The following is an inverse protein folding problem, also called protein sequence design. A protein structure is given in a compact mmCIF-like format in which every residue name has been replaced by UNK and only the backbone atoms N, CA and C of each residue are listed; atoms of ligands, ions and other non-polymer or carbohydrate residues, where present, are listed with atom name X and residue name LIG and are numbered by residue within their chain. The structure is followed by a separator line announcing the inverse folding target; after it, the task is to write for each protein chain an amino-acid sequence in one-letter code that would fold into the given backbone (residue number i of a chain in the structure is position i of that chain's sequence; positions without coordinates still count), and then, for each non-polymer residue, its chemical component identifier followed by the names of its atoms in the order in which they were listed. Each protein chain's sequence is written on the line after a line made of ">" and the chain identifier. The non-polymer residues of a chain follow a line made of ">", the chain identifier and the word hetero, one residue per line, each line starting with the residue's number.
data_IF_106564485920
#
_entry.id   IF_106564485920
#
_cell.length_a   1.000
_cell.length_b   1.000
_cell.length_c   1.000
_cell.angle_alpha   90.00
_cell.angle_beta   90.00
_cell.angle_gamma   90.00
#
_symmetry.space_group_name_H-M   'P 1'
#
loop_
_entity.id
_entity.type
_entity.pdbx_description
1 polymer ?
#
# COMPACT_ATOMS: atom_id res chain seq x y z
N UNK A 1 -39.68 50.62 -38.43
CA UNK A 1 -40.49 51.52 -37.26
C UNK A 1 -41.28 50.87 -36.54
N UNK A 2 -41.33 50.48 -34.96
CA UNK A 2 -41.75 49.06 -34.89
C UNK A 2 -43.20 49.54 -34.50
N UNK A 3 -44.68 48.12 -33.76
CA UNK A 3 -45.16 48.12 -32.93
C UNK A 3 -45.76 47.02 -33.38
N UNK A 4 -46.49 45.66 -32.47
CA UNK A 4 -47.42 44.96 -32.28
C UNK A 4 -47.23 43.72 -31.15
N UNK A 5 -48.30 44.27 -30.50
CA UNK A 5 -48.29 43.27 -29.10
C UNK A 5 -49.44 42.33 -29.24
N UNK A 6 -49.13 41.15 -28.14
CA UNK A 6 -50.02 40.42 -27.50
C UNK A 6 -49.55 39.66 -26.93
N UNK A 7 -50.16 39.08 -25.49
CA UNK A 7 -50.13 38.15 -24.46
C UNK A 7 -51.25 37.81 -24.03
N UNK A 8 -51.70 36.40 -24.54
CA UNK A 8 -52.92 36.11 -24.15
C UNK A 8 -52.53 34.34 -23.30
N UNK A 9 -53.17 34.23 -22.07
CA UNK A 9 -53.73 34.42 -21.37
C UNK A 9 -54.71 32.50 -21.41
N UNK A 10 -54.74 31.55 -20.47
CA UNK A 10 -55.78 31.15 -19.26
C UNK A 10 -56.08 29.83 -20.08
N UNK A 11 -56.77 28.99 -18.93
CA UNK A 11 -57.09 27.73 -18.19
C UNK A 11 -58.24 27.08 -18.90
N UNK A 12 -58.65 26.05 -17.64
CA UNK A 12 -58.40 24.93 -17.07
C UNK A 12 -59.21 23.72 -17.02
N UNK A 13 -59.10 22.81 -15.64
CA UNK A 13 -59.59 21.19 -15.46
C UNK A 13 -61.33 21.15 -15.87
N UNK A 14 -61.59 19.81 -15.85
CA UNK A 14 -62.66 19.18 -15.67
C UNK A 14 -62.46 17.74 -15.39
N UNK A 15 -63.27 17.50 -13.92
CA UNK A 15 -63.12 16.26 -13.43
C UNK A 15 -64.03 14.97 -14.20
N UNK A 16 -63.82 13.98 -13.55
CA UNK A 16 -64.59 12.55 -13.82
C UNK A 16 -64.67 11.75 -12.97
N UNK A 17 -65.99 11.12 -12.66
CA UNK A 17 -66.69 10.95 -11.51
C UNK A 17 -66.40 9.21 -11.13
N UNK A 18 -65.90 9.15 -9.62
CA UNK A 18 -66.93 8.15 -9.43
C UNK A 18 -67.83 6.82 -9.95
N UNK A 19 -67.47 5.66 -9.03
CA UNK A 19 -68.43 4.51 -9.06
C UNK A 19 -68.17 3.67 -7.46
N UNK A 20 -69.33 3.17 -6.67
CA UNK A 20 -69.42 3.16 -5.43
C UNK A 20 -69.15 1.72 -5.36
N UNK A 21 -68.65 1.02 -4.14
CA UNK A 21 -69.76 0.82 -2.81
C UNK A 21 -69.63 -0.88 -2.34
N UNK A 22 -69.70 -1.93 -1.37
CA UNK A 22 -69.84 -1.56 0.32
C UNK A 22 -68.45 -2.64 0.43
N UNK A 23 -68.02 -2.18 2.09
CA UNK A 23 -67.98 -2.61 3.05
C UNK A 23 -68.73 -3.13 3.80
N UNK A 24 -67.79 -4.24 4.47
CA UNK A 24 -68.28 -4.73 5.88
C UNK A 24 -67.27 -4.86 6.71
N UNK A 25 -67.00 -4.36 8.09
CA UNK A 25 -66.09 -4.60 8.91
C UNK A 25 -66.84 -5.72 9.77
N UNK A 26 -65.96 -6.58 10.47
CA UNK A 26 -65.50 -7.35 11.49
C UNK A 26 -65.27 -7.09 12.53
N UNK A 27 -65.75 -7.04 13.57
CA UNK A 27 -64.89 -6.79 15.26
C UNK A 27 -64.65 -7.92 16.01
N UNK A 28 -64.28 -7.90 17.07
CA UNK A 28 -64.20 -8.64 18.13
C UNK A 28 -63.11 -9.84 18.96
N UNK A 29 -62.80 -9.39 19.93
CA UNK A 29 -61.87 -9.83 21.06
C UNK A 29 -62.03 -11.17 21.23
N UNK A 30 -60.92 -11.85 21.59
CA UNK A 30 -61.13 -12.84 23.01
C UNK A 30 -61.07 -13.93 22.96
N UNK A 31 -59.70 -14.53 23.56
CA UNK A 31 -59.72 -15.93 24.59
C UNK A 31 -59.57 -16.86 24.25
N UNK A 32 -57.63 -17.31 24.65
CA UNK A 32 -58.06 -18.93 25.19
C UNK A 32 -57.91 -20.29 24.69
N UNK A 33 -56.64 -20.99 24.45
CA UNK A 33 -56.68 -22.20 24.51
C UNK A 33 -55.54 -22.96 24.24
N UNK A 34 -54.83 -23.51 25.49
CA UNK A 34 -53.52 -24.48 24.85
C UNK A 34 -54.02 -25.98 24.69
N UNK A 35 -53.23 -26.65 23.88
CA UNK A 35 -53.24 -28.01 23.45
C UNK A 35 -52.57 -28.41 23.05
N UNK A 36 -51.37 -29.15 23.56
CA UNK A 36 -50.22 -29.41 22.55
C UNK A 36 -50.38 -30.91 21.72
N UNK A 37 -50.20 -32.08 20.84
CA UNK A 37 -49.83 -32.78 20.29
C UNK A 37 -48.90 -32.68 19.86
N UNK A 38 -48.50 -34.16 19.68
CA UNK A 38 -46.77 -34.08 20.37
C UNK A 38 -46.44 -35.64 19.24
N UNK A 39 -45.93 -35.26 17.90
CA UNK A 39 -44.84 -35.97 16.64
C UNK A 39 -44.22 -35.61 15.87
N UNK A 40 -43.06 -36.58 15.78
CA UNK A 40 -42.01 -35.40 14.86
C UNK A 40 -40.80 -35.55 15.15
N UNK A 41 -39.76 -36.62 16.31
CA UNK A 41 -38.43 -36.31 16.48
C UNK A 41 -37.63 -37.98 16.11
N UNK A 42 -37.67 -38.39 15.39
CA UNK A 42 -36.55 -39.55 15.21
C UNK A 42 -36.31 -39.63 14.09
N UNK A 43 -36.61 -38.95 12.75
CA UNK A 43 -36.21 -39.29 11.30
C UNK A 43 -34.73 -37.80 11.28
N UNK A 44 -34.92 -37.17 12.32
CA UNK A 44 -34.24 -35.98 11.82
C UNK A 44 -32.48 -36.21 11.80
N UNK A 45 -32.71 -36.78 13.25
CA UNK A 45 -31.01 -37.56 14.18
C UNK A 45 -30.19 -37.78 13.13
N UNK A 46 -30.43 -39.14 12.46
CA UNK A 46 -29.73 -39.99 11.19
C UNK A 46 -29.16 -39.27 10.16
N UNK A 47 -29.52 -38.25 9.22
CA UNK A 47 -29.16 -37.02 8.33
C UNK A 47 -28.58 -35.86 8.82
N UNK A 48 -28.07 -36.06 10.42
CA UNK A 48 -27.81 -34.79 10.73
C UNK A 48 -26.21 -35.34 11.36
N UNK A 49 -26.25 -36.26 11.83
CA UNK A 49 -25.02 -37.49 11.86
C UNK A 49 -24.34 -38.02 10.98
N UNK A 50 -25.11 -38.36 9.79
CA UNK A 50 -24.65 -38.36 8.72
C UNK A 50 -23.75 -37.11 7.74
N UNK A 51 -24.72 -35.64 7.75
CA UNK A 51 -23.92 -35.23 7.16
C UNK A 51 -22.84 -34.26 7.76
N UNK A 52 -22.32 -34.50 9.04
CA UNK A 52 -21.87 -33.58 9.79
C UNK A 52 -20.41 -34.75 9.76
N UNK A 53 -20.70 -36.11 9.51
CA UNK A 53 -19.41 -36.92 8.70
C UNK A 53 -18.88 -36.92 8.00
N UNK A 54 -20.00 -36.38 7.12
CA UNK A 54 -19.38 -35.98 5.08
C UNK A 54 -18.54 -34.77 5.42
N UNK A 55 -18.93 -33.39 6.13
CA UNK A 55 -18.75 -32.62 6.08
C UNK A 55 -16.96 -32.60 6.93
N UNK A 56 -16.98 -33.23 7.89
CA UNK A 56 -15.58 -34.00 8.41
C UNK A 56 -14.45 -34.67 7.77
N UNK A 57 -14.96 -34.83 6.54
CA UNK A 57 -14.20 -36.02 6.10
C UNK A 57 -13.99 -35.03 5.06
N UNK A 58 -14.47 -33.99 4.44
CA UNK A 58 -14.00 -33.02 3.74
C UNK A 58 -12.84 -32.05 3.95
N UNK A 59 -13.46 -31.62 5.32
CA UNK A 59 -12.22 -30.79 5.93
C UNK A 59 -11.08 -31.32 6.02
N UNK A 60 -10.51 -32.68 5.88
CA UNK A 60 -9.56 -33.74 6.46
C UNK A 60 -8.55 -33.55 4.37
N UNK A 61 -9.40 -33.44 4.04
CA UNK A 61 -9.16 -33.73 2.33
C UNK A 61 -8.47 -31.97 2.18
N UNK A 62 -9.17 -30.72 2.78
CA UNK A 62 -8.58 -29.88 2.35
C UNK A 62 -7.43 -29.16 2.54
N UNK A 63 -6.73 -29.73 3.81
CA UNK A 63 -5.91 -29.89 4.80
C UNK A 63 -4.52 -29.99 3.83
N UNK A 64 -4.18 -30.86 2.98
CA UNK A 64 -3.42 -31.31 2.36
C UNK A 64 -2.25 -30.29 1.41
N UNK A 65 -2.81 -29.52 1.15
CA UNK A 65 -1.95 -28.58 -0.16
C UNK A 65 -0.39 -27.43 0.56
N UNK A 66 -0.39 -27.38 1.90
CA UNK A 66 0.38 -26.86 2.44
C UNK A 66 1.59 -27.79 3.00
N UNK A 67 1.69 -29.01 2.96
CA UNK A 67 2.83 -29.78 3.65
C UNK A 67 4.47 -29.58 2.49
N UNK A 68 4.23 -29.55 1.19
CA UNK A 68 4.88 -29.68 0.39
C UNK A 68 5.38 -27.82 0.30
N UNK A 69 6.04 -27.29 0.97
CA UNK A 69 6.47 -26.69 0.33
C UNK A 69 7.40 -26.43 -0.38
N UNK A 70 8.40 -25.50 -1.22
CA UNK A 70 9.54 -25.99 -1.58
C UNK A 70 10.96 -25.58 -0.88
N UNK A 71 11.79 -26.79 -0.58
CA UNK A 71 12.78 -26.85 0.30
C UNK A 71 13.88 -25.86 -0.27
N UNK A 72 13.38 -24.56 -0.16
CA UNK A 72 14.78 -23.47 -0.11
C UNK A 72 15.95 -23.92 0.79
N UNK A 73 15.96 -24.86 1.66
CA UNK A 73 17.25 -24.82 2.54
C UNK A 73 18.43 -25.23 2.29
N UNK A 74 18.04 -26.49 1.14
CA UNK A 74 19.41 -27.44 0.93
C UNK A 74 20.42 -27.08 0.37
N UNK A 75 20.49 -25.88 -0.28
CA UNK A 75 21.69 -25.06 -0.48
C UNK A 75 22.28 -24.34 0.58
N UNK A 76 22.08 -24.24 1.59
CA UNK A 76 22.57 -23.54 2.32
C UNK A 76 23.55 -24.01 3.19
N UNK A 77 23.11 -25.54 3.45
CA UNK A 77 24.11 -26.49 4.10
C UNK A 77 25.25 -26.99 2.88
N UNK A 78 25.08 -26.63 2.04
CA UNK A 78 26.04 -26.96 1.49
C UNK A 78 27.48 -26.50 1.73
N UNK A 79 28.63 -27.32 2.13
CA UNK A 79 30.04 -27.06 2.45
C UNK A 79 30.84 -27.13 1.08
N UNK A 80 31.91 -26.23 0.91
CA UNK A 80 32.88 -25.78 -0.17
C UNK A 80 33.60 -27.31 0.13
N UNK A 81 33.78 -28.27 -0.82
CA UNK A 81 34.71 -29.47 -0.39
C UNK A 81 36.21 -29.20 -0.95
N UNK A 82 37.22 -29.54 -0.34
CA UNK A 82 38.51 -29.39 -0.28
C UNK A 82 38.98 -29.31 -2.07
N UNK A 83 39.45 -28.27 -2.83
CA UNK A 83 40.36 -28.69 -3.88
C UNK A 83 40.85 -30.00 -4.04
N UNK A 84 40.92 -30.75 -5.18
CA UNK A 84 41.70 -32.00 -4.83
C UNK A 84 43.08 -31.21 -5.82
N UNK A 85 43.81 -31.85 -5.22
CA UNK A 85 45.52 -31.41 -4.79
C UNK A 85 46.18 -32.80 -6.38
N UNK A 86 46.53 -32.53 -7.18
CA UNK A 86 46.70 -33.55 -8.15
C UNK A 86 48.22 -33.53 -8.04
N UNK A 87 48.50 -35.03 -7.70
CA UNK A 87 49.91 -35.47 -8.34
C UNK A 87 51.08 -35.00 -9.19
N UNK A 88 52.28 -35.24 -9.33
CA UNK A 88 52.97 -34.07 -10.28
C UNK A 88 53.36 -34.79 -11.18
N UNK A 89 52.45 -35.89 -12.07
CA UNK A 89 52.50 -36.64 -13.23
C UNK A 89 51.02 -36.72 -14.01
N UNK A 90 50.37 -35.47 -13.58
CA UNK A 90 48.70 -35.52 -14.29
C UNK A 90 48.57 -34.38 -15.12
N UNK A 91 48.91 -33.62 -16.34
CA UNK A 91 48.15 -32.54 -17.08
C UNK A 91 46.93 -32.72 -16.79
N UNK A 92 46.60 -31.73 -15.89
CA UNK A 92 44.68 -31.60 -15.71
C UNK A 92 44.41 -30.49 -16.68
N UNK A 93 43.39 -30.85 -17.37
CA UNK A 93 42.52 -29.91 -18.23
C UNK A 93 42.27 -29.12 -17.85
N UNK A 94 42.01 -28.17 -18.75
CA UNK A 94 42.50 -26.60 -18.66
C UNK A 94 40.91 -26.16 -17.79
N UNK A 95 41.09 -25.18 -16.34
CA UNK A 95 39.97 -25.52 -15.65
C UNK A 95 38.81 -24.47 -16.08
N UNK A 96 37.96 -24.55 -16.21
CA UNK A 96 36.24 -24.11 -17.52
C UNK A 96 36.13 -23.05 -16.57
N UNK A 97 36.11 -21.95 -16.71
CA UNK A 97 35.66 -20.32 -16.03
C UNK A 97 34.18 -20.15 -16.52
N UNK A 98 33.46 -21.23 -17.03
CA UNK A 98 32.14 -20.50 -17.10
C UNK A 98 31.37 -21.16 -15.62
N UNK A 99 32.04 -21.23 -14.88
CA UNK A 99 31.41 -22.45 -13.07
C UNK A 99 32.10 -21.48 -12.21
N UNK A 100 33.35 -20.19 -12.35
CA UNK A 100 33.29 -19.38 -11.70
C UNK A 100 32.83 -18.68 -10.72
N UNK A 101 32.74 -19.31 -9.55
CA UNK A 101 32.07 -18.12 -8.50
C UNK A 101 33.08 -16.87 -8.17
N UNK A 102 32.72 -15.73 -8.13
CA UNK A 102 33.44 -14.78 -8.00
C UNK A 102 33.20 -14.57 -6.28
N UNK A 103 34.67 -14.60 -5.31
CA UNK A 103 34.40 -14.63 -4.18
C UNK A 103 34.07 -12.66 -3.76
N UNK A 104 32.51 -12.97 -3.15
CA UNK A 104 32.29 -11.79 -2.85
C UNK A 104 31.72 -12.19 -1.51
N UNK A 105 32.70 -10.61 -1.07
CA UNK A 105 32.35 -10.93 0.61
C UNK A 105 31.54 -10.07 1.49
N UNK A 106 29.93 -10.67 1.37
CA UNK A 106 28.37 -10.36 1.47
C UNK A 106 28.31 -9.95 2.65
N UNK A 107 27.93 -8.86 3.18
CA UNK A 107 26.54 -8.36 4.17
C UNK A 107 25.58 -8.90 4.43
N UNK A 108 25.69 -9.92 5.50
CA UNK A 108 24.70 -10.24 6.13
C UNK A 108 22.89 -10.20 6.12
N UNK A 109 22.43 -9.58 4.73
CA UNK A 109 21.13 -9.13 4.61
C UNK A 109 20.55 -9.44 2.85
N UNK A 110 20.42 -10.71 2.88
CA UNK A 110 19.62 -11.07 1.64
C UNK A 110 18.12 -11.69 1.83
N UNK A 111 17.77 -10.70 2.08
CA UNK A 111 16.19 -10.39 1.83
C UNK A 111 15.64 -10.39 0.52
N UNK A 112 14.50 -11.28 0.34
CA UNK A 112 14.52 -11.30 -1.10
C UNK A 112 13.98 -9.70 -2.01
N UNK A 113 15.07 -9.39 -2.86
CA UNK A 113 14.28 -8.34 -4.02
C UNK A 113 13.32 -9.34 -4.60
N UNK A 114 11.88 -9.08 -4.69
CA UNK A 114 10.99 -9.01 -5.55
C UNK A 114 11.11 -8.80 -7.25
N UNK A 115 11.81 -9.28 -8.10
CA UNK A 115 12.50 -9.35 -9.01
C UNK A 115 10.60 -9.52 -9.89
N UNK A 116 9.91 -8.16 -10.24
CA UNK A 116 9.01 -8.30 -11.50
C UNK A 116 9.62 -7.24 -12.42
N UNK A 117 9.62 -8.69 -13.19
CA UNK A 117 9.64 -8.58 -14.22
C UNK A 117 11.13 -8.49 -15.37
N UNK A 118 11.27 -9.45 -16.83
CA UNK A 118 12.86 -9.16 -17.49
C UNK A 118 12.80 -7.58 -17.68
N UNK A 119 14.04 -6.82 -17.45
CA UNK A 119 14.18 -5.88 -17.62
C UNK A 119 14.77 -4.96 -16.41
N UNK A 120 15.34 -4.93 -16.01
CA UNK A 120 16.14 -4.19 -14.87
C UNK A 120 15.39 -2.65 -15.02
N UNK A 121 14.94 -2.62 -13.68
CA UNK A 121 14.31 -0.93 -14.31
C UNK A 121 15.35 -0.04 -13.86
N UNK A 122 14.99 0.65 -15.33
CA UNK A 122 16.22 1.74 -15.56
C UNK A 122 16.54 2.69 -14.38
N UNK A 123 15.12 2.84 -13.44
CA UNK A 123 15.20 3.51 -11.92
C UNK A 123 15.60 2.85 -10.87
N UNK A 124 16.82 3.14 -10.25
CA UNK A 124 17.00 1.91 -9.21
C UNK A 124 17.31 2.63 -8.04
N UNK A 125 16.05 2.36 -7.07
CA UNK A 125 16.97 2.51 -5.50
C UNK A 125 18.06 1.47 -5.02
N UNK A 126 18.78 2.95 -4.75
CA UNK A 126 20.27 2.21 -4.09
C UNK A 126 20.30 2.87 -2.56
N UNK A 127 21.34 1.47 -2.00
CA UNK A 127 21.17 1.86 -0.51
C UNK A 127 22.64 1.83 -0.24
N UNK A 128 22.91 2.73 0.99
CA UNK A 128 24.41 2.72 1.56
C UNK A 128 24.18 3.34 3.09
N UNK A 129 24.46 1.57 3.82
CA UNK A 129 23.73 2.22 5.06
C UNK A 129 22.34 2.30 5.65
N UNK A 130 21.87 3.63 6.18
CA UNK A 130 20.74 4.32 6.26
C UNK A 130 20.50 5.62 5.18
N UNK A 131 21.42 5.39 4.51
CA UNK A 131 21.44 6.17 3.52
C UNK A 131 20.41 5.69 2.21
N UNK A 132 19.31 6.31 1.31
CA UNK A 132 18.69 5.72 0.75
C UNK A 132 18.72 6.78 -0.65
N UNK A 133 18.59 6.42 -1.66
CA UNK A 133 18.35 7.27 -3.03
C UNK A 133 18.19 6.60 -4.26
N UNK A 134 17.77 7.27 -5.12
CA UNK A 134 17.12 7.01 -6.61
C UNK A 134 18.59 7.21 -7.38
N UNK A 135 18.65 5.88 -8.12
CA UNK A 135 19.71 6.30 -9.43
C UNK A 135 18.84 6.54 -10.70
N UNK A 136 18.94 6.89 -11.35
CA UNK A 136 17.95 7.45 -12.59
C UNK A 136 18.51 7.74 -13.32
N UNK A 137 18.00 7.15 -14.37
CA UNK A 137 18.71 7.36 -16.29
C UNK A 137 18.43 8.99 -16.46
N UNK A 138 18.65 9.98 -16.34
CA UNK A 138 18.20 11.14 -16.46
C UNK A 138 19.28 12.00 -16.21
N UNK A 139 19.45 13.38 -16.81
CA UNK A 139 20.45 14.02 -16.87
C UNK A 139 19.90 14.86 -15.42
N UNK A 140 20.60 15.69 -14.54
CA UNK A 140 20.10 16.79 -13.85
C UNK A 140 19.12 17.52 -13.43
N UNK A 141 19.06 18.02 -15.17
CA UNK A 141 17.99 19.19 -14.96
C UNK A 141 16.65 18.34 -15.66
N UNK A 142 17.23 17.42 -15.90
CA UNK A 142 15.57 16.08 -16.34
C UNK A 142 14.71 15.69 -15.08
N UNK A 143 15.80 15.28 -14.49
CA UNK A 143 15.11 14.41 -13.02
C UNK A 143 14.70 15.77 -12.20
N UNK A 144 15.36 16.76 -12.13
CA UNK A 144 14.46 18.07 -11.55
C UNK A 144 13.32 18.38 -11.81
N UNK A 145 13.14 18.80 -12.99
CA UNK A 145 11.54 19.03 -13.66
C UNK A 145 10.39 17.76 -13.63
N UNK A 146 11.50 16.36 -13.62
CA UNK A 146 10.26 14.95 -13.00
C UNK A 146 9.87 15.16 -11.62
N UNK A 147 10.94 15.47 -10.86
CA UNK A 147 10.34 15.75 -9.39
C UNK A 147 9.64 16.89 -8.93
N UNK A 148 9.92 17.87 -9.82
CA UNK A 148 8.68 19.16 -9.40
C UNK A 148 7.19 18.64 -10.29
N UNK A 149 7.49 17.82 -10.82
CA UNK A 149 5.94 17.39 -11.53
C UNK A 149 5.35 16.75 -10.96
N UNK A 150 6.31 15.40 -9.83
CA UNK A 150 5.91 14.80 -8.74
C UNK A 150 4.79 14.76 -7.73
N UNK A 151 5.61 16.18 -6.91
CA UNK A 151 4.96 17.34 -5.83
C UNK A 151 3.74 17.69 -6.84
N UNK A 152 3.73 18.66 -7.88
CA UNK A 152 2.76 18.97 -8.35
C UNK A 152 1.48 18.08 -8.76
N UNK A 153 1.64 16.87 -9.07
CA UNK A 153 1.04 15.76 -9.25
C UNK A 153 0.02 15.34 -7.99
N UNK A 154 0.94 15.61 -7.16
CA UNK A 154 0.27 15.16 -5.71
C UNK A 154 -0.20 16.05 -5.11
N UNK A 155 -0.93 17.28 -5.90
CA UNK A 155 -1.28 18.50 -5.42
C UNK A 155 -0.44 18.87 -3.82
N UNK A 156 1.08 19.11 -3.74
CA UNK A 156 1.98 19.21 -2.81
C UNK A 156 2.46 20.90 -3.22
N UNK A 157 2.57 21.64 -2.40
CA UNK A 157 2.91 22.88 -1.93
C UNK A 157 4.41 22.47 -1.98
N UNK A 158 5.34 23.98 -2.36
CA UNK A 158 6.85 23.66 -2.03
C UNK A 158 7.02 25.16 -1.19
N UNK A 159 7.52 24.60 -0.03
CA UNK A 159 8.51 25.81 0.79
C UNK A 159 9.17 26.44 0.38
N UNK A 160 10.31 26.04 -0.46
CA UNK A 160 11.74 25.70 -0.70
C UNK A 160 11.97 25.44 -2.30
N UNK A 161 12.43 26.12 -3.16
CA UNK A 161 12.94 25.43 -4.46
C UNK A 161 14.01 26.55 -5.06
N UNK A 162 15.38 25.58 -4.42
CA UNK A 162 16.31 26.38 -5.76
C UNK A 162 17.14 25.39 -6.52
N UNK A 163 16.72 25.91 -7.84
CA UNK A 163 16.86 25.10 -9.20
C UNK A 163 18.69 25.07 -9.32
N UNK A 164 19.52 26.29 -8.85
CA UNK A 164 20.68 25.72 -9.03
C UNK A 164 21.22 24.43 -8.25
N UNK A 165 21.07 24.15 -7.21
CA UNK A 165 21.44 23.51 -6.09
C UNK A 165 20.26 22.63 -6.55
N UNK A 166 19.20 22.16 -6.85
CA UNK A 166 18.21 21.34 -7.56
C UNK A 166 17.96 20.75 -6.25
N UNK A 167 17.29 21.33 -5.35
CA UNK A 167 16.93 21.07 -3.92
C UNK A 167 15.68 21.89 -3.93
N UNK A 168 14.82 20.68 -3.31
CA UNK A 168 13.42 21.40 -3.12
C UNK A 168 12.94 20.85 -1.62
N UNK A 169 12.03 21.58 -1.13
CA UNK A 169 11.28 21.39 0.90
C UNK A 169 9.96 21.49 0.72
N UNK A 170 9.45 20.76 0.29
CA UNK A 170 7.83 20.97 0.67
C UNK A 170 7.77 21.86 1.45
N UNK A 171 5.86 21.93 1.63
CA UNK A 171 5.43 22.52 2.93
C UNK A 171 4.91 21.63 3.71
N UNK A 172 4.24 21.72 4.79
CA UNK A 172 4.13 20.53 5.96
C UNK A 172 2.64 20.30 4.93
N UNK A 173 2.63 18.90 5.12
CA UNK A 173 1.64 18.18 4.74
C UNK A 173 1.28 17.40 5.60
N UNK A 174 -0.36 17.62 6.19
CA UNK A 174 -1.45 17.46 7.11
C UNK A 174 -1.89 16.46 6.56
N UNK A 175 -1.60 14.78 7.59
CA UNK A 175 -2.15 13.61 7.72
C UNK A 175 -3.23 14.15 7.94
N UNK A 176 -4.31 14.83 7.87
CA UNK A 176 -5.50 14.98 7.98
C UNK A 176 -6.48 14.21 7.37
N UNK A 177 -6.54 12.90 7.67
CA UNK A 177 -7.76 11.45 7.71
C UNK A 177 -7.83 11.52 5.87
N UNK A 178 -6.68 10.69 5.18
CA UNK A 178 -6.90 10.90 3.54
C UNK A 178 -5.89 10.30 2.66
N UNK A 179 -4.47 10.05 3.73
CA UNK A 179 -3.61 9.31 2.76
C UNK A 179 -3.28 8.10 3.43
N UNK A 180 -3.57 6.71 2.96
CA UNK A 180 -3.31 5.78 3.06
C UNK A 180 -1.67 4.60 3.36
N UNK A 181 -1.44 5.09 3.97
CA UNK A 181 0.08 4.99 4.53
C UNK A 181 0.13 4.22 4.99
N UNK A 182 0.02 2.55 5.19
CA UNK A 182 0.30 1.78 6.17
C UNK A 182 0.93 1.67 7.09
N UNK A 183 2.44 2.44 6.92
CA UNK A 183 3.79 2.76 7.79
C UNK A 183 3.32 4.08 9.19
N UNK A 184 2.54 4.79 8.70
CA UNK A 184 2.35 5.84 9.60
C UNK A 184 1.21 5.40 10.72
N UNK A 185 0.44 4.69 10.34
CA UNK A 185 -0.64 4.27 11.35
C UNK A 185 -0.09 3.31 12.23
N UNK A 186 1.31 2.67 12.32
CA UNK A 186 1.60 1.94 12.84
C UNK A 186 2.98 2.32 13.89
N UNK A 187 3.43 3.35 13.21
CA UNK A 187 4.42 4.27 13.99
C UNK A 187 3.67 4.93 15.15
N UNK A 188 2.27 5.61 15.03
CA UNK A 188 1.76 6.65 15.92
C UNK A 188 1.04 5.31 16.48
N UNK A 189 0.36 4.13 16.77
CA UNK A 189 -0.15 3.10 17.55
C UNK A 189 1.43 2.95 18.27
N UNK A 190 2.64 2.69 17.70
CA UNK A 190 3.16 1.99 18.49
C UNK A 190 4.10 3.35 19.58
N UNK A 191 3.97 4.61 19.31
CA UNK A 191 4.64 5.66 19.82
C UNK A 191 3.41 5.81 21.46
N UNK A 192 2.60 5.85 21.13
CA UNK A 192 2.16 6.14 22.51
C UNK A 192 0.45 5.30 23.13
N UNK A 193 0.23 4.27 22.41
CA UNK A 193 -0.76 3.42 23.30
C UNK A 193 -1.86 3.93 23.75
N UNK A 194 -2.95 4.27 22.90
CA UNK A 194 -4.02 4.57 22.89
C UNK A 194 -4.92 5.79 22.11
N UNK A 195 -6.21 5.63 21.88
CA UNK A 195 -7.03 6.34 21.15
C UNK A 195 -6.49 7.87 20.79
N UNK A 196 -5.84 8.22 19.98
CA UNK A 196 -4.96 10.03 20.00
C UNK A 196 -5.63 10.14 18.98
N UNK A 197 -6.47 11.44 18.50
CA UNK A 197 -6.43 12.64 17.94
C UNK A 197 -4.98 13.29 17.87
N UNK A 198 -4.24 12.60 17.54
CA UNK A 198 -2.77 13.54 17.05
C UNK A 198 -3.04 14.03 15.55
N UNK A 199 -2.92 15.11 15.18
CA UNK A 199 -2.88 16.25 13.99
C UNK A 199 -1.17 15.81 13.87
N UNK A 200 -0.61 15.38 12.90
CA UNK A 200 0.42 14.99 12.32
C UNK A 200 0.40 15.90 10.88
N UNK A 201 2.06 16.02 11.19
CA UNK A 201 2.48 16.92 9.67
C UNK A 201 3.48 16.47 8.94
N UNK A 202 3.73 16.07 7.61
CA UNK A 202 5.03 15.64 6.96
C UNK A 202 5.44 16.82 6.16
N UNK A 203 7.30 16.91 6.36
CA UNK A 203 8.04 17.99 5.53
C UNK A 203 8.78 16.67 4.95
N UNK A 204 9.11 16.84 3.54
CA UNK A 204 10.08 16.08 2.68
C UNK A 204 10.87 17.24 2.09
N UNK A 205 12.77 16.78 2.09
CA UNK A 205 13.19 17.78 0.95
C UNK A 205 14.42 16.75 -0.03
N UNK A 206 13.91 17.60 -0.76
CA UNK A 206 14.56 16.23 -1.89
C UNK A 206 15.61 17.46 -2.39
N UNK A 207 16.63 16.56 -3.41
CA UNK A 207 18.23 17.16 -3.74
C UNK A 207 18.44 15.98 -4.64
N UNK A 208 18.67 16.60 -6.15
CA UNK A 208 19.34 15.82 -6.78
C UNK A 208 20.82 16.53 -7.78
N UNK A 209 21.01 15.29 -7.03
CA UNK A 209 22.91 15.12 -8.06
C UNK A 209 23.25 14.55 -9.05
N UNK A 210 24.62 15.07 -9.77
CA UNK A 210 24.85 14.85 -10.79
C UNK A 210 25.46 13.39 -10.71
N UNK A 211 25.10 12.10 -11.32
CA UNK A 211 25.80 10.76 -10.83
C UNK A 211 26.26 10.33 -11.93
N UNK A 212 27.12 11.57 -13.19
CA UNK A 212 27.69 11.19 -14.38
C UNK A 212 27.02 10.16 -15.26
N UNK A 213 27.58 10.52 -16.67
CA UNK A 213 27.00 9.99 -18.19
C UNK A 213 25.62 10.26 -17.83
N UNK A 214 25.45 11.03 -17.97
CA UNK A 214 23.97 11.59 -17.44
C UNK A 214 22.66 11.31 -16.87
N UNK A 215 23.03 10.54 -15.84
CA UNK A 215 22.38 9.99 -14.83
C UNK A 215 22.46 11.31 -13.63
N UNK A 216 21.72 10.91 -12.81
CA UNK A 216 21.23 11.65 -11.48
C UNK A 216 20.83 10.71 -10.12
N UNK A 217 21.46 11.01 -9.33
CA UNK A 217 21.53 10.48 -7.53
C UNK A 217 19.94 11.89 -7.24
N UNK A 218 18.79 11.14 -6.63
CA UNK A 218 18.03 11.56 -6.13
C UNK A 218 17.91 11.21 -4.88
N UNK A 219 17.72 12.41 -3.90
CA UNK A 219 18.06 11.72 -2.34
C UNK A 219 16.87 12.58 -1.93
N UNK A 220 16.20 11.83 -0.83
CA UNK A 220 14.64 12.39 -0.08
C UNK A 220 14.74 12.23 1.83
N UNK A 221 14.84 13.02 2.11
CA UNK A 221 14.79 13.07 3.06
C UNK A 221 13.01 13.59 4.16
N UNK A 222 12.91 12.81 5.17
CA UNK A 222 11.53 13.57 6.22
C UNK A 222 12.41 13.59 7.05
N UNK A 223 10.91 14.77 7.48
CA UNK A 223 10.94 15.47 8.85
C UNK A 223 9.41 14.93 8.92
N UNK A 224 9.06 14.99 10.29
CA UNK A 224 7.68 14.51 10.90
C UNK A 224 7.06 15.91 12.03
N UNK A 225 6.21 16.65 12.28
CA UNK A 225 5.82 16.87 13.65
C UNK A 225 4.25 16.67 14.21
N UNK A 226 4.05 16.50 15.36
CA UNK A 226 3.03 16.19 15.67
C UNK A 226 2.49 17.64 16.57
N UNK A 227 1.07 17.78 16.65
CA UNK A 227 0.53 19.02 17.31
C UNK A 227 0.36 18.28 18.48
N UNK A 228 0.75 19.33 20.10
CA UNK A 228 1.20 19.08 20.98
C UNK A 228 0.62 20.06 22.39
N UNK A 229 -0.15 19.82 23.05
CA UNK A 229 -1.25 20.93 24.19
C UNK A 229 0.03 21.73 24.82
N UNK A 230 0.87 22.93 25.16
CA UNK A 230 1.19 23.44 25.93
C UNK A 230 0.48 23.49 27.12
N UNK A 231 1.30 23.79 27.96
CA UNK A 231 0.63 24.08 29.76
C UNK A 231 -0.58 25.21 30.09
N UNK A 232 0.06 25.80 29.51
CA UNK A 232 -0.47 27.02 29.07
C UNK A 232 -2.07 26.77 27.87
N UNK A 233 -2.30 25.79 27.67
CA UNK A 233 -3.31 25.45 26.69
C UNK A 233 -3.14 25.74 24.96
N UNK A 234 -1.56 26.43 24.61
CA UNK A 234 -1.73 26.81 23.33
C UNK A 234 -1.33 25.61 22.63
N UNK A 235 -1.54 25.39 21.36
CA UNK A 235 -1.19 24.23 20.43
C UNK A 235 0.12 24.18 19.85
N UNK A 236 1.15 23.82 20.05
CA UNK A 236 2.21 24.12 18.85
C UNK A 236 2.87 22.61 18.47
N UNK A 237 3.68 22.92 17.42
CA UNK A 237 4.27 21.69 16.28
C UNK A 237 6.01 21.17 17.30
N UNK A 238 5.16 19.70 18.07
CA UNK A 238 6.67 18.82 18.52
C UNK A 238 7.30 18.69 17.95
N UNK A 239 8.78 18.71 17.08
CA UNK A 239 9.41 17.88 16.19
C UNK A 239 9.44 16.14 17.14
N UNK A 240 8.98 15.33 15.94
CA UNK A 240 9.32 13.58 15.85
C UNK A 240 10.02 13.28 15.32
N UNK A 241 10.44 11.52 15.93
CA UNK A 241 11.60 11.31 15.27
C UNK A 241 11.54 11.01 14.07
N UNK A 242 12.96 10.85 13.08
CA UNK A 242 12.42 10.66 11.32
C UNK A 242 12.12 9.38 11.35
N UNK A 243 11.39 9.26 10.26
CA UNK A 243 11.06 8.02 10.28
C UNK A 243 11.16 7.40 9.26
N UNK A 244 12.39 6.37 8.72
CA UNK A 244 13.14 6.00 7.53
C UNK A 244 11.77 5.10 6.91
N UNK A 245 11.14 4.47 7.11
CA UNK A 245 9.75 3.63 6.51
C UNK A 245 9.05 4.98 5.45
N UNK A 246 8.67 5.71 6.12
CA UNK A 246 8.28 6.85 5.52
C UNK A 246 9.38 7.45 4.43
N UNK A 247 10.50 7.83 4.48
CA UNK A 247 10.85 7.94 3.61
C UNK A 247 11.54 6.81 2.10
N UNK A 248 11.29 5.68 3.07
CA UNK A 248 11.40 4.71 1.96
C UNK A 248 9.83 4.44 0.87
N UNK A 249 8.72 4.88 1.45
CA UNK A 249 7.44 4.51 0.92
C UNK A 249 7.78 5.99 -0.02
N UNK A 250 7.89 6.91 0.15
CA UNK A 250 7.94 8.30 -0.44
C UNK A 250 9.19 8.31 -1.55
N UNK A 251 10.12 8.16 -1.61
CA UNK A 251 11.33 7.31 -2.51
C UNK A 251 10.64 6.02 -3.49
N UNK A 252 9.55 5.10 -3.23
CA UNK A 252 9.45 4.14 -3.97
C UNK A 252 8.14 4.67 -4.90
N UNK A 253 7.05 6.09 -4.10
CA UNK A 253 6.40 6.65 -4.71
C UNK A 253 6.79 7.38 -5.74
N UNK A 254 7.99 8.08 -5.69
CA UNK A 254 8.58 8.61 -6.77
C UNK A 254 9.46 8.09 -7.78
N UNK A 255 9.73 6.46 -7.38
CA UNK A 255 10.70 5.60 -8.70
C UNK A 255 9.21 5.15 -9.38
N UNK A 256 8.40 5.04 -9.02
CA UNK A 256 7.28 4.57 -9.92
C UNK A 256 6.24 5.59 -10.85
N UNK A 257 6.76 7.18 -10.35
CA UNK A 257 6.20 8.34 -10.88
C UNK A 257 7.14 7.74 -12.15
N UNK A 258 8.52 7.73 -12.10
CA UNK A 258 9.50 8.43 -12.50
C UNK A 258 9.41 7.22 -13.83
N UNK A 259 9.28 6.23 -13.54
CA UNK A 259 9.05 5.11 -14.44
C UNK A 259 7.79 4.67 -15.61
N UNK A 260 6.78 5.62 -14.75
CA UNK A 260 5.71 5.98 -15.46
C UNK A 260 5.74 7.77 -16.49
N UNK A 261 6.35 8.28 -16.31
CA UNK A 261 6.79 9.27 -16.51
C UNK A 261 7.50 9.89 -17.94
N UNK A 262 6.98 9.33 -19.05
CA UNK A 262 7.73 9.82 -20.55
C UNK A 262 7.53 10.97 -20.78
#
# INVERSE_FOLDING_TARGET
>A
MANGVDQGRYPPAVDALVRTVPRAAARGDGAGGRLAFREGAVMKKTHFRLRLSMALSILILVAGCSWLGPREDAYKESKLEPSLEAPPEITLPPKNNAYAIPKAEAPANCGKTEEGGKGAPAIQIKRDAQLRWLDAPYGPDEAWKKVLAFWKQRDVELAEQDEQLKLLKTEWIEARQGLPSKGLKNLVKKALGGDSDLVLRDQYRVRVEDAGNGRSNIYLTHRGAYLTAGKDGATRWEMRQPEPEAEGEMLQALQLFLAHSR
#
